data_IF_946836239314
#
_entry.id   IF_946836239314
#
_cell.length_a   1.000
_cell.length_b   1.000
_cell.length_c   1.000
_cell.angle_alpha   90.00
_cell.angle_beta   90.00
_cell.angle_gamma   90.00
#
_symmetry.space_group_name_H-M   'P 1'
#
loop_
_entity.id
_entity.type
_entity.pdbx_description
1 polymer ?
#
# COMPACT_ATOMS: atom_id res chain seq x y z
N UNK A 1 12.14 -26.06 -6.84
CA UNK A 1 10.65 -25.98 -6.64
C UNK A 1 10.00 -24.92 -5.75
N UNK A 2 9.78 -23.45 -6.02
CA UNK A 2 9.88 -22.50 -5.10
C UNK A 2 8.24 -22.71 -5.47
N UNK A 3 7.33 -23.10 -4.27
CA UNK A 3 6.17 -22.85 -3.98
C UNK A 3 5.88 -21.50 -3.84
N UNK A 4 5.46 -20.90 -4.85
CA UNK A 4 4.43 -19.86 -4.77
C UNK A 4 3.30 -19.91 -4.03
N UNK A 5 3.75 -19.57 -2.64
CA UNK A 5 2.67 -19.63 -1.61
C UNK A 5 1.64 -18.05 -1.87
N UNK A 6 1.46 -17.56 -3.36
CA UNK A 6 0.48 -16.32 -3.71
C UNK A 6 -0.90 -16.59 -3.62
N UNK A 7 -1.27 -16.39 -2.86
CA UNK A 7 -2.70 -16.95 -2.14
C UNK A 7 -3.82 -15.82 -2.73
N UNK A 8 -3.28 -14.76 -3.43
CA UNK A 8 -3.81 -13.09 -3.79
C UNK A 8 -3.59 -12.88 -5.29
N UNK A 9 -4.34 -12.91 -6.23
CA UNK A 9 -4.25 -12.09 -7.35
C UNK A 9 -3.91 -10.56 -7.42
N UNK A 10 -2.89 -10.17 -7.80
CA UNK A 10 -2.40 -9.27 -7.91
C UNK A 10 -2.58 -8.05 -8.92
N UNK A 11 -3.36 -6.88 -8.90
CA UNK A 11 -3.74 -5.89 -9.83
C UNK A 11 -2.79 -5.27 -10.47
N UNK A 12 -2.03 -4.86 -11.48
CA UNK A 12 -1.32 -3.68 -11.82
C UNK A 12 -2.19 -2.42 -11.90
N UNK A 13 -2.83 -2.03 -10.20
CA UNK A 13 -2.99 -0.57 -10.23
C UNK A 13 -2.46 0.28 -10.25
N UNK A 14 -1.68 1.72 -11.07
CA UNK A 14 -1.30 2.45 -10.77
C UNK A 14 -2.19 3.42 -9.65
N UNK A 15 -2.44 3.98 -8.43
CA UNK A 15 -3.16 4.51 -8.14
C UNK A 15 -2.31 5.64 -7.34
N UNK A 16 -2.27 6.50 -6.59
CA UNK A 16 -1.94 7.32 -5.86
C UNK A 16 -2.15 7.20 -4.38
N UNK A 17 -0.89 6.54 -4.21
CA UNK A 17 -0.77 5.97 -2.62
C UNK A 17 -0.06 7.29 -1.69
N UNK A 18 -0.41 7.98 -0.08
CA UNK A 18 -0.73 8.64 1.00
C UNK A 18 -0.16 7.39 1.85
N UNK A 19 1.58 7.48 2.30
CA UNK A 19 2.20 7.12 3.29
C UNK A 19 2.12 8.36 4.85
N UNK A 20 1.72 7.79 5.84
CA UNK A 20 2.19 8.41 6.75
C UNK A 20 3.15 7.76 7.44
N UNK A 21 4.37 8.53 7.82
CA UNK A 21 5.85 8.00 8.27
C UNK A 21 6.21 8.68 9.00
N UNK A 22 6.82 8.46 10.18
CA UNK A 22 6.94 8.80 11.62
C UNK A 22 8.40 9.19 11.44
N UNK A 23 8.86 10.85 11.33
CA UNK A 23 10.07 10.61 11.59
C UNK A 23 10.32 11.30 12.41
N UNK A 24 11.73 10.57 12.85
CA UNK A 24 12.33 10.99 14.38
C UNK A 24 13.27 12.57 14.31
N UNK A 25 12.49 12.97 15.26
CA UNK A 25 13.18 14.46 15.25
C UNK A 25 14.40 13.93 16.23
N UNK A 26 15.40 14.73 15.99
CA UNK A 26 16.27 14.79 17.04
C UNK A 26 16.15 15.42 18.24
N UNK A 27 15.13 16.46 18.33
CA UNK A 27 14.59 17.34 18.91
C UNK A 27 13.69 17.60 20.02
N UNK A 28 13.05 16.69 19.93
CA UNK A 28 11.38 15.91 20.83
C UNK A 28 10.46 16.63 20.30
N UNK A 29 9.53 16.04 18.95
CA UNK A 29 8.14 16.01 18.80
C UNK A 29 8.36 15.03 17.66
N UNK A 30 7.86 13.83 17.20
CA UNK A 30 7.95 13.30 16.54
C UNK A 30 7.20 13.80 15.28
N UNK A 31 7.68 14.37 14.25
CA UNK A 31 7.00 14.84 12.78
C UNK A 31 6.34 14.12 12.10
N UNK A 32 5.19 13.60 11.96
CA UNK A 32 4.78 12.43 10.81
C UNK A 32 4.86 13.31 9.20
N UNK A 33 5.47 12.49 8.84
CA UNK A 33 5.37 12.86 7.23
C UNK A 33 4.37 12.36 6.04
N UNK A 34 4.04 13.26 5.43
CA UNK A 34 3.04 12.26 4.53
C UNK A 34 3.77 12.23 3.35
N UNK A 35 4.26 10.92 2.67
CA UNK A 35 5.00 10.45 1.14
C UNK A 35 3.36 10.25 0.58
N UNK A 36 3.74 10.80 -0.70
CA UNK A 36 3.09 10.74 -2.04
C UNK A 36 4.02 9.86 -2.74
N UNK A 37 3.28 8.43 -2.73
CA UNK A 37 3.91 7.62 -3.65
C UNK A 37 2.73 6.94 -4.66
N UNK A 38 3.42 5.72 -5.85
CA UNK A 38 2.46 5.50 -6.77
C UNK A 38 2.45 3.76 -6.22
N UNK A 39 1.11 3.22 -6.46
CA UNK A 39 1.16 1.60 -6.45
C UNK A 39 1.82 1.26 -7.99
N UNK A 40 2.83 0.08 -7.99
CA UNK A 40 3.17 -0.81 -8.74
C UNK A 40 2.00 -1.57 -8.95
N UNK A 41 1.34 -2.34 -8.15
CA UNK A 41 0.65 -3.64 -7.71
C UNK A 41 0.27 -3.24 -6.44
N UNK A 42 -1.39 -3.95 -6.53
CA UNK A 42 -2.41 -4.02 -5.60
C UNK A 42 -3.04 -5.42 -5.15
N UNK A 43 -3.50 -5.99 -3.89
CA UNK A 43 -4.06 -6.87 -3.88
C UNK A 43 -4.82 -7.33 -2.64
N UNK A 44 -5.58 -8.37 -2.27
CA UNK A 44 -6.40 -7.96 -1.11
C UNK A 44 -5.48 -7.54 0.06
N UNK A 45 -3.89 -8.65 1.01
CA UNK A 45 -3.42 -8.57 1.77
C UNK A 45 -2.12 -7.63 1.14
N UNK A 46 -1.92 -7.18 0.04
CA UNK A 46 -0.68 -6.66 -0.25
C UNK A 46 -0.44 -5.82 -1.17
N UNK A 47 0.63 -4.75 -1.21
CA UNK A 47 0.83 -3.55 -1.54
C UNK A 47 2.34 -3.55 -2.36
N UNK A 48 2.50 -2.79 -3.32
CA UNK A 48 3.69 -2.53 -3.70
C UNK A 48 4.05 -1.28 -4.14
N UNK A 49 4.79 -0.41 -3.29
CA UNK A 49 5.38 0.86 -3.95
C UNK A 49 6.22 1.18 -3.87
N UNK A 50 6.67 2.33 -5.38
CA UNK A 50 8.00 2.74 -5.65
C UNK A 50 7.72 4.14 -4.39
N UNK A 51 9.16 4.37 -4.28
CA UNK A 51 9.14 5.79 -2.69
C UNK A 51 10.05 6.31 -3.39
N UNK A 52 10.99 7.34 -2.71
CA UNK A 52 11.57 8.50 -3.16
C UNK A 52 13.02 8.38 -2.41
N UNK A 53 12.07 7.71 -0.49
CA UNK A 53 13.16 7.05 0.19
C UNK A 53 13.33 5.98 0.72
N UNK A 54 13.54 5.12 1.38
CA UNK A 54 13.75 3.98 2.17
C UNK A 54 12.94 4.04 3.51
N UNK A 55 11.79 3.14 3.64
CA UNK A 55 11.53 3.17 4.73
C UNK A 55 11.57 1.54 6.00
N UNK A 56 11.35 2.12 7.06
CA UNK A 56 11.87 0.84 8.17
C UNK A 56 11.33 -0.60 7.57
N UNK A 57 11.24 -1.33 7.48
CA UNK A 57 11.18 -2.65 7.52
C UNK A 57 10.73 -3.29 8.97
N UNK A 58 9.44 -3.83 9.07
CA UNK A 58 8.39 -3.80 10.08
C UNK A 58 7.75 -2.91 10.74
N UNK A 59 7.99 -1.35 10.28
CA UNK A 59 7.52 -0.37 10.53
C UNK A 59 5.57 -0.32 10.25
N UNK A 60 4.76 -0.04 10.76
CA UNK A 60 3.45 -0.43 10.34
C UNK A 60 3.12 1.08 10.55
N UNK A 61 2.52 1.35 8.78
CA UNK A 61 2.20 3.07 8.86
C UNK A 61 0.77 3.26 8.10
N UNK A 62 0.04 4.33 8.28
CA UNK A 62 -1.25 4.47 7.56
C UNK A 62 -0.86 5.34 6.23
N UNK A 63 -1.95 4.20 5.44
CA UNK A 63 -2.13 4.19 4.22
C UNK A 63 -3.27 4.43 3.18
N UNK A 64 -3.19 6.00 3.12
CA UNK A 64 -4.24 6.22 2.08
C UNK A 64 -4.19 5.83 0.66
N UNK A 65 -4.68 5.13 -0.26
CA UNK A 65 -4.70 4.66 -1.25
C UNK A 65 -6.14 5.65 -2.23
N UNK A 66 -5.71 6.36 -3.14
CA UNK A 66 -6.66 7.50 -3.75
C UNK A 66 -6.98 6.92 -5.03
N UNK A 67 -8.45 6.26 -5.26
CA UNK A 67 -9.42 5.92 -6.21
C UNK A 67 -10.01 6.34 -6.72
N UNK A 68 -9.74 7.73 -7.12
CA UNK A 68 -10.66 8.26 -7.62
C UNK A 68 -11.35 8.18 -9.04
N UNK A 69 -9.83 7.87 -9.73
CA UNK A 69 -10.02 7.41 -11.09
C UNK A 69 -10.85 6.55 -11.37
N UNK A 70 -10.91 5.35 -10.24
CA UNK A 70 -11.79 4.34 -10.58
C UNK A 70 -13.34 4.33 -10.10
N UNK A 71 -14.00 5.82 -9.48
CA UNK A 71 -15.06 6.59 -9.11
C UNK A 71 -15.19 6.16 -7.77
N UNK A 72 -13.86 5.45 -6.36
CA UNK A 72 -13.65 5.37 -5.42
C UNK A 72 -13.53 6.68 -4.57
N UNK A 73 -14.07 6.78 -2.63
CA UNK A 73 -13.72 7.27 -2.49
C UNK A 73 -12.14 6.76 -1.90
N UNK A 74 -10.56 7.77 -1.71
CA UNK A 74 -9.85 7.16 -0.70
C UNK A 74 -10.28 6.14 0.39
N UNK A 75 -9.12 4.75 0.31
CA UNK A 75 -9.52 4.16 1.59
C UNK A 75 -7.98 4.29 2.31
N UNK A 76 -8.62 3.99 3.67
CA UNK A 76 -7.33 4.13 4.50
C UNK A 76 -7.34 2.87 5.29
N UNK A 77 -5.97 2.55 5.13
CA UNK A 77 -5.55 0.98 5.24
C UNK A 77 -4.01 1.36 6.51
N UNK A 78 -3.92 0.41 7.53
CA UNK A 78 -2.90 0.59 8.18
C UNK A 78 -2.15 -1.26 7.34
N UNK A 79 -0.76 -1.14 7.28
CA UNK A 79 -0.01 -2.02 6.67
C UNK A 79 1.59 -1.52 7.09
N UNK A 80 1.90 -3.10 7.44
CA UNK A 80 3.27 -3.27 7.99
C UNK A 80 4.32 -3.31 6.51
N UNK A 81 5.87 -2.78 6.46
CA UNK A 81 6.84 -2.82 5.48
C UNK A 81 7.37 -4.15 5.67
N UNK A 82 7.08 -5.35 4.82
CA UNK A 82 7.43 -6.74 4.69
C UNK A 82 9.12 -6.61 3.98
N UNK A 83 9.52 -5.63 3.04
CA UNK A 83 10.31 -5.46 2.42
C UNK A 83 11.12 -3.94 2.00
N UNK A 84 11.44 -3.66 2.03
CA UNK A 84 12.00 -2.37 1.24
C UNK A 84 13.71 -2.80 0.30
N UNK A 85 14.03 -1.97 -0.74
CA UNK A 85 15.15 -2.13 -1.44
C UNK A 85 15.29 -1.15 -2.63
N UNK A 86 16.43 -1.03 -2.85
CA UNK A 86 16.71 0.22 -4.00
C UNK A 86 16.33 -0.16 -5.13
N UNK A 87 15.59 0.46 -6.08
CA UNK A 87 14.92 -0.17 -7.50
C UNK A 87 15.57 1.10 -8.57
N UNK A 88 15.06 1.38 -9.63
CA UNK A 88 15.93 1.88 -10.66
C UNK A 88 15.93 3.47 -10.54
N UNK A 89 14.76 3.95 -9.95
CA UNK A 89 14.46 5.07 -9.54
C UNK A 89 14.05 5.80 -7.87
N UNK A 90 14.81 5.05 -7.41
CA UNK A 90 14.97 5.26 -5.60
C UNK A 90 14.67 4.20 -5.03
N UNK A 91 13.79 4.21 -3.92
CA UNK A 91 12.84 2.48 -3.78
C UNK A 91 11.97 2.03 -4.35
N UNK A 92 12.17 0.70 -3.62
CA UNK A 92 10.49 -0.29 -3.87
C UNK A 92 10.43 -0.77 -2.09
N UNK A 93 9.16 -0.77 -1.84
CA UNK A 93 9.13 -1.32 -0.60
C UNK A 93 7.52 -2.47 -1.00
N UNK A 94 7.17 -3.47 -0.62
CA UNK A 94 5.89 -4.57 -0.04
C UNK A 94 5.30 -4.28 0.91
N UNK A 95 4.65 -4.17 1.04
CA UNK A 95 3.51 -4.02 2.77
C UNK A 95 2.44 -5.07 2.38
N UNK A 96 2.48 -5.51 3.58
CA UNK A 96 1.26 -6.41 3.85
C UNK A 96 0.16 -5.73 4.60
N UNK A 97 -1.20 -5.77 4.15
CA UNK A 97 -2.05 -5.06 4.99
C UNK A 97 -2.77 -5.49 5.86
N UNK A 98 -3.03 -4.87 7.01
CA UNK A 98 -3.13 -5.35 8.18
C UNK A 98 -4.79 -5.58 8.60
N UNK A 99 -5.44 -6.47 9.20
CA UNK A 99 -6.90 -5.78 9.40
C UNK A 99 -6.97 -5.50 10.74
N UNK A 100 -6.92 -3.79 10.47
CA UNK A 100 -7.06 -3.34 11.93
C UNK A 100 -8.43 -3.15 12.10
N UNK A 101 -8.96 -2.79 13.33
CA UNK A 101 -10.62 -2.08 13.12
C UNK A 101 -10.87 -0.60 13.29
N UNK A 102 -9.86 -0.13 12.59
CA UNK A 102 -10.23 1.40 12.63
C UNK A 102 -9.62 1.87 11.14
N UNK A 103 -9.83 0.70 10.27
CA UNK A 103 -9.51 0.87 8.98
C UNK A 103 -10.50 0.39 7.97
N UNK A 104 -10.16 0.40 6.69
CA UNK A 104 -11.29 0.48 5.52
C UNK A 104 -10.89 -0.92 5.09
N UNK A 105 -10.54 -1.84 6.15
CA UNK A 105 -9.86 -3.15 5.51
C UNK A 105 -10.94 -4.41 4.57
N UNK A 106 -12.50 -4.25 5.48
CA UNK A 106 -13.36 -5.33 4.87
C UNK A 106 -13.70 -4.37 3.72
N UNK A 107 -13.75 -3.04 3.45
CA UNK A 107 -14.43 -1.95 2.25
C UNK A 107 -13.53 -2.02 0.86
N UNK A 108 -12.48 -2.31 1.36
CA UNK A 108 -10.89 -2.48 0.25
C UNK A 108 -10.87 -3.90 -0.36
N UNK A 109 -11.15 -4.94 0.74
CA UNK A 109 -11.50 -6.02 0.19
C UNK A 109 -12.47 -6.28 -0.86
N UNK A 110 -14.08 -5.46 -0.73
CA UNK A 110 -14.99 -5.49 -1.57
C UNK A 110 -15.01 -4.86 -2.60
N UNK A 111 -14.29 -3.33 -2.97
CA UNK A 111 -13.48 -2.99 -3.86
C UNK A 111 -12.92 -3.74 -4.69
N UNK A 112 -11.51 -4.37 -4.23
CA UNK A 112 -11.00 -5.39 -4.74
C UNK A 112 -12.14 -6.36 -5.66
N UNK A 113 -12.80 -7.04 -4.87
CA UNK A 113 -13.40 -7.88 -5.83
C UNK A 113 -14.28 -7.25 -6.81
N UNK A 114 -14.73 -5.81 -6.93
CA UNK A 114 -15.79 -5.42 -7.85
C UNK A 114 -14.63 -5.04 -9.24
N UNK A 115 -13.46 -4.39 -8.46
CA UNK A 115 -12.49 -4.51 -10.02
C UNK A 115 -11.93 -5.47 -10.54
N UNK A 116 -11.81 -6.35 -9.88
CA UNK A 116 -11.60 -8.10 -10.79
C UNK A 116 -12.40 -8.75 -11.32
N UNK A 117 -13.76 -8.45 -10.81
CA UNK A 117 -14.81 -8.37 -11.71
C UNK A 117 -15.39 -7.83 -13.15
N UNK A 118 -14.84 -6.76 -12.71
CA UNK A 118 -15.09 -5.75 -14.07
C UNK A 118 -14.00 -6.17 -14.92
N UNK A 119 -12.72 -6.52 -14.98
CA UNK A 119 -11.69 -6.77 -15.83
C UNK A 119 -11.89 -7.90 -16.50
N UNK A 120 -13.08 -9.22 -16.18
CA UNK A 120 -13.33 -10.31 -17.14
C UNK A 120 -14.46 -9.58 -17.46
N UNK A 121 -15.22 -9.03 -17.74
CA UNK A 121 -16.28 -8.14 -18.48
C UNK A 121 -16.00 -7.19 -19.80
N UNK A 122 -14.96 -6.78 -20.36
CA UNK A 122 -14.44 -6.30 -21.35
C UNK A 122 -13.87 -6.98 -21.97
#
# INVERSE_FOLDING_TARGET
>A
MAEDKRNYRRLPLQSTVFLEVESRAETGEGQSTILRCRSADISERGLSLGLERAVAVGAVLQVGIDLADEGFNTIFLAAEVVWCKPGDDGWRAGFTILHASDSDFVRWRALLRQLVGEDEAG
#
